data_IF_357298811294
#
_entry.id   IF_357298811294
#
_cell.length_a   1.000
_cell.length_b   1.000
_cell.length_c   1.000
_cell.angle_alpha   90.00
_cell.angle_beta   90.00
_cell.angle_gamma   90.00
#
_symmetry.space_group_name_H-M   'P 1'
#
loop_
_entity.id
_entity.type
_entity.pdbx_description
1 polymer ?
#
# COMPACT_ATOMS: atom_id res chain seq x y z
N UNK A 1 26.05 11.81 -33.74
CA UNK A 1 25.85 12.34 -32.46
C UNK A 1 24.00 12.37 -31.80
N UNK A 2 23.23 12.04 -32.33
CA UNK A 2 21.75 12.26 -32.38
C UNK A 2 21.12 10.35 -32.08
N UNK A 3 22.20 9.72 -32.63
CA UNK A 3 21.60 8.24 -32.70
C UNK A 3 22.03 7.42 -31.27
N UNK A 4 22.86 7.88 -30.91
CA UNK A 4 24.09 7.30 -29.73
C UNK A 4 23.08 7.32 -28.37
N UNK A 5 22.43 8.53 -28.31
CA UNK A 5 21.34 9.04 -27.71
C UNK A 5 20.29 8.68 -26.85
N UNK A 6 19.53 8.48 -28.68
CA UNK A 6 18.13 7.16 -28.54
C UNK A 6 18.32 5.88 -28.59
N UNK A 7 19.34 4.99 -28.78
CA UNK A 7 20.23 3.92 -27.88
C UNK A 7 20.60 3.57 -26.56
N UNK A 8 21.10 4.86 -25.91
CA UNK A 8 21.05 5.02 -24.28
C UNK A 8 19.61 5.09 -23.62
N UNK A 9 18.85 5.42 -23.99
CA UNK A 9 17.42 5.79 -23.52
C UNK A 9 16.53 4.89 -23.08
N UNK A 10 16.43 3.78 -24.32
CA UNK A 10 15.78 2.79 -24.10
C UNK A 10 16.00 1.57 -23.47
N UNK A 11 17.37 0.99 -22.51
CA UNK A 11 17.72 0.63 -21.83
C UNK A 11 17.61 1.23 -20.47
N UNK A 12 17.61 2.21 -20.22
CA UNK A 12 17.20 3.66 -18.99
C UNK A 12 15.47 2.98 -19.27
N UNK A 13 14.67 3.08 -19.71
CA UNK A 13 13.36 3.07 -19.38
C UNK A 13 13.09 1.76 -19.21
N UNK A 14 13.33 0.74 -20.11
CA UNK A 14 13.43 -0.77 -19.31
C UNK A 14 13.66 -0.90 -17.87
N UNK A 15 14.82 -0.68 -17.42
CA UNK A 15 15.31 -0.95 -16.07
C UNK A 15 14.50 0.04 -15.23
N UNK A 16 14.15 1.25 -15.24
CA UNK A 16 13.16 1.83 -14.33
C UNK A 16 11.76 1.38 -14.10
N UNK A 17 11.31 0.18 -14.88
CA UNK A 17 10.56 -0.40 -14.66
C UNK A 17 10.33 -1.52 -13.97
N UNK A 18 11.32 -1.52 -13.58
CA UNK A 18 11.51 -3.30 -12.63
C UNK A 18 11.55 -2.71 -11.09
N UNK A 19 12.10 -1.44 -10.84
CA UNK A 19 12.11 -1.03 -10.03
C UNK A 19 10.64 -0.18 -9.34
N UNK A 20 9.42 -0.21 -10.28
CA UNK A 20 8.39 0.39 -9.73
C UNK A 20 7.34 -1.40 -8.98
N UNK A 21 7.83 -1.95 -9.25
CA UNK A 21 7.42 -3.65 -8.33
C UNK A 21 7.59 -2.99 -6.91
N UNK A 22 8.05 -2.86 -6.36
CA UNK A 22 8.76 -2.83 -5.03
C UNK A 22 7.93 -1.92 -3.89
N UNK A 23 6.06 -1.52 -4.54
CA UNK A 23 6.37 -0.50 -3.50
C UNK A 23 4.43 -1.17 -3.31
N UNK A 24 5.35 -2.30 -2.58
CA UNK A 24 4.08 -3.01 -1.62
C UNK A 24 3.50 -2.19 -0.54
N UNK A 25 2.23 -1.87 -0.20
CA UNK A 25 1.90 -0.75 0.94
C UNK A 25 2.31 -1.91 2.09
N UNK A 26 2.80 -1.58 3.02
CA UNK A 26 2.67 -1.80 4.61
C UNK A 26 1.37 -2.73 5.63
N UNK A 27 0.08 -2.37 4.64
CA UNK A 27 -0.87 -3.19 5.15
C UNK A 27 -0.92 -4.27 4.60
N UNK A 28 -0.71 -4.42 3.30
CA UNK A 28 -1.18 -5.55 2.14
C UNK A 28 -0.35 -7.20 2.99
N UNK A 29 0.78 -6.91 3.72
CA UNK A 29 1.45 -7.99 4.67
C UNK A 29 0.94 -8.38 6.10
N UNK A 30 0.44 -7.39 6.38
CA UNK A 30 -0.33 -7.16 7.80
C UNK A 30 -1.17 -8.80 8.11
N UNK A 31 -0.87 -9.50 9.22
CA UNK A 31 -1.45 -10.67 8.89
C UNK A 31 -2.89 -10.08 9.65
N UNK A 32 -3.64 -11.38 8.91
CA UNK A 32 -5.70 -10.73 9.21
C UNK A 32 -6.20 -10.27 10.67
N UNK A 33 -5.65 -11.43 11.49
CA UNK A 33 -6.01 -11.56 12.84
C UNK A 33 -5.17 -9.99 13.41
N UNK A 34 -4.04 -9.37 13.00
CA UNK A 34 -3.43 -7.83 13.23
C UNK A 34 -4.01 -6.88 12.89
N UNK A 35 -4.63 -7.31 11.29
CA UNK A 35 -5.35 -5.88 10.99
C UNK A 35 -7.01 -5.57 11.50
N UNK A 36 -7.20 -6.81 11.41
CA UNK A 36 -8.72 -6.47 12.31
C UNK A 36 -8.40 -5.95 13.81
N UNK A 37 -7.64 -6.35 14.42
CA UNK A 37 -7.36 -6.22 15.85
C UNK A 37 -6.77 -4.15 15.76
N UNK A 38 -6.58 -4.12 15.04
CA UNK A 38 -5.68 -2.59 14.55
C UNK A 38 -6.64 -1.64 14.01
N UNK A 39 -7.82 -2.23 13.37
CA UNK A 39 -9.22 -1.63 12.67
C UNK A 39 -10.05 -1.32 13.83
N UNK A 40 -10.39 -2.69 14.43
CA UNK A 40 -10.88 -2.35 16.14
C UNK A 40 -10.18 -1.43 16.59
N UNK A 41 -9.36 -1.35 16.89
CA UNK A 41 -8.63 -0.10 18.13
C UNK A 41 -9.04 1.28 17.39
N UNK A 42 -9.03 1.81 16.21
CA UNK A 42 -9.25 2.65 15.73
C UNK A 42 -10.76 3.37 16.17
N UNK A 43 -11.76 2.57 16.24
CA UNK A 43 -13.33 2.75 16.74
C UNK A 43 -12.99 3.12 18.17
N UNK A 44 -12.07 3.00 19.22
CA UNK A 44 -11.55 3.17 20.97
C UNK A 44 -10.83 4.73 20.68
N UNK A 45 -10.86 5.17 19.90
CA UNK A 45 -9.87 6.76 19.70
C UNK A 45 -10.72 7.46 19.92
N UNK A 46 -10.70 8.46 21.25
CA UNK A 46 -11.30 9.39 21.24
C UNK A 46 -10.43 10.51 21.09
N UNK A 47 -11.02 11.43 20.32
CA UNK A 47 -10.29 12.95 19.42
C UNK A 47 -8.40 12.33 18.91
N UNK A 48 -8.52 11.40 17.86
CA UNK A 48 -7.12 11.07 17.15
C UNK A 48 -6.36 12.17 16.34
N UNK A 49 -5.05 11.91 16.92
CA UNK A 49 -4.40 13.29 16.11
C UNK A 49 -4.44 13.27 14.52
N UNK A 50 -3.76 13.51 13.71
CA UNK A 50 -4.24 13.48 12.44
C UNK A 50 -3.97 12.49 11.43
N UNK A 51 -2.35 11.90 11.81
CA UNK A 51 -1.51 11.46 11.40
C UNK A 51 -2.50 9.82 11.66
N UNK A 52 -2.87 9.60 12.99
CA UNK A 52 -3.78 8.36 13.14
C UNK A 52 -5.23 8.15 12.43
N UNK A 53 -5.31 9.09 12.20
CA UNK A 53 -6.70 9.18 11.25
C UNK A 53 -6.33 8.77 10.07
N UNK A 54 -5.02 8.83 9.29
CA UNK A 54 -4.39 8.56 8.28
C UNK A 54 -4.36 6.96 8.23
N UNK A 55 -3.91 6.81 9.48
CA UNK A 55 -3.53 4.87 9.67
C UNK A 55 -5.14 4.57 9.95
N UNK A 56 -5.48 4.75 10.69
CA UNK A 56 -7.16 4.20 10.83
C UNK A 56 -7.97 4.05 9.44
N UNK A 57 -7.57 5.07 8.84
CA UNK A 57 -8.31 4.69 7.23
C UNK A 57 -7.61 4.00 6.20
N UNK A 58 -6.12 3.98 6.44
CA UNK A 58 -5.35 2.31 5.75
C UNK A 58 -5.98 1.62 6.28
N UNK A 59 -5.86 1.25 7.43
CA UNK A 59 -5.98 -0.18 8.12
C UNK A 59 -7.82 -0.52 7.12
N UNK A 60 -9.23 0.26 7.18
CA UNK A 60 -10.23 0.28 6.81
C UNK A 60 -9.64 0.35 5.59
N UNK A 61 -9.30 0.55 4.69
CA UNK A 61 -8.98 0.26 3.05
C UNK A 61 -8.62 -0.85 2.81
N UNK A 62 -7.71 -1.42 3.82
CA UNK A 62 -6.90 -2.63 3.88
C UNK A 62 -8.09 -3.65 3.80
N UNK A 63 -9.02 -3.58 4.89
CA UNK A 63 -9.55 -4.57 5.17
C UNK A 63 -10.93 -4.64 3.99
N UNK A 64 -11.22 -3.50 3.48
CA UNK A 64 -12.05 -3.40 2.10
C UNK A 64 -11.23 -4.06 1.28
N UNK A 65 -10.00 -3.83 0.65
CA UNK A 65 -9.51 -4.82 -0.42
C UNK A 65 -9.34 -6.28 -0.54
N UNK A 66 -9.30 -6.51 0.67
CA UNK A 66 -9.26 -7.80 1.25
C UNK A 66 -10.72 -8.75 1.01
N UNK A 67 -11.45 -7.61 1.53
CA UNK A 67 -13.42 -7.88 0.94
C UNK A 67 -13.74 -8.43 0.00
N UNK A 68 -12.88 -7.19 -1.15
CA UNK A 68 -13.49 -7.52 -2.45
C UNK A 68 -12.74 -9.00 -3.07
N UNK A 69 -11.55 -9.40 -2.36
CA UNK A 69 -11.20 -10.91 -2.71
C UNK A 69 -11.61 -11.45 -2.35
N UNK A 70 -13.18 -11.64 -1.23
CA UNK A 70 -13.97 -12.97 -0.60
C UNK A 70 -12.99 -13.14 0.66
N UNK A 71 -12.23 -12.25 1.29
CA UNK A 71 -11.57 -12.28 2.58
C UNK A 71 -12.44 -11.51 3.78
N UNK A 72 -13.20 -11.98 4.35
CA UNK A 72 -14.29 -11.05 5.82
C UNK A 72 -12.86 -11.27 6.89
N UNK A 73 -12.04 -10.20 7.20
CA UNK A 73 -11.20 -10.60 8.44
C UNK A 73 -11.64 -9.16 9.59
N UNK A 74 -12.49 -7.99 8.46
CA UNK A 74 -12.94 -7.03 9.19
C UNK A 74 -13.80 -7.00 8.01
#
# INVERSE_FOLDING_TARGET
MKSTLRTAIYPLLLGSMVFLSACESKWESMPDDELAAKNAECYTIDDPAAAMIQVCKNYKRECERRRSEGIYVC
#
